data_IF_110672683867
#
_entry.id   IF_110672683867
#
_cell.length_a   1.000
_cell.length_b   1.000
_cell.length_c   1.000
_cell.angle_alpha   90.00
_cell.angle_beta   90.00
_cell.angle_gamma   90.00
#
_symmetry.space_group_name_H-M   'P 1'
#
loop_
_entity.id
_entity.type
_entity.pdbx_description
1 polymer ?
#
# COMPACT_ATOMS: atom_id res chain seq x y z
N UNK A 1 29.80 24.02 23.57
CA UNK A 1 28.61 24.10 22.97
C UNK A 1 28.58 22.66 21.80
N UNK A 2 29.68 21.71 22.33
CA UNK A 2 29.65 20.89 20.95
C UNK A 2 28.67 19.08 20.87
N UNK A 3 27.95 19.23 22.27
CA UNK A 3 27.10 18.28 21.84
C UNK A 3 25.45 18.14 21.36
N UNK A 4 25.34 19.84 21.32
CA UNK A 4 24.03 20.14 20.62
C UNK A 4 23.95 19.52 19.17
N UNK A 5 25.38 19.82 18.21
CA UNK A 5 25.25 19.88 17.14
C UNK A 5 25.28 18.22 16.70
N UNK A 6 25.91 17.53 17.93
CA UNK A 6 25.81 15.90 17.39
C UNK A 6 24.47 14.77 17.43
N UNK A 7 23.56 15.76 18.57
CA UNK A 7 22.13 15.45 19.01
C UNK A 7 21.29 15.70 17.92
N UNK A 8 21.57 16.81 17.65
CA UNK A 8 20.63 17.87 15.98
C UNK A 8 21.01 16.15 14.86
N UNK A 9 22.18 16.36 14.57
CA UNK A 9 22.31 15.50 13.93
C UNK A 9 21.92 13.83 13.46
N UNK A 10 21.83 13.38 14.96
CA UNK A 10 21.54 11.92 15.28
C UNK A 10 19.56 12.29 15.16
N UNK A 11 19.09 12.97 15.37
CA UNK A 11 17.69 13.54 15.03
C UNK A 11 16.96 13.25 14.01
N UNK A 12 17.69 13.97 13.33
CA UNK A 12 17.82 14.24 11.64
C UNK A 12 18.26 12.74 10.74
N UNK A 13 19.08 12.13 11.43
CA UNK A 13 19.22 10.75 10.48
C UNK A 13 18.50 9.93 10.71
N UNK A 14 17.74 9.47 11.91
CA UNK A 14 16.80 8.83 12.82
C UNK A 14 15.53 8.85 12.19
N UNK A 15 14.98 10.46 12.20
CA UNK A 15 14.08 10.95 11.62
C UNK A 15 13.91 10.41 9.37
N UNK A 16 15.35 10.64 9.21
CA UNK A 16 15.24 9.81 7.90
C UNK A 16 14.92 8.52 7.36
N UNK A 17 15.70 7.79 8.73
CA UNK A 17 15.82 6.45 8.49
C UNK A 17 13.81 5.81 8.53
N UNK A 18 13.49 6.75 9.51
CA UNK A 18 12.27 5.82 9.69
C UNK A 18 11.28 6.21 8.66
N UNK A 19 11.32 7.39 7.90
CA UNK A 19 10.72 7.71 6.72
C UNK A 19 11.17 6.81 5.65
N UNK A 20 12.15 6.62 5.71
CA UNK A 20 12.82 5.31 4.53
C UNK A 20 12.30 3.89 4.86
N UNK A 21 12.04 3.54 5.85
CA UNK A 21 11.28 2.43 6.16
C UNK A 21 9.93 2.19 6.17
N UNK A 22 9.21 3.62 6.34
CA UNK A 22 7.70 3.48 6.23
C UNK A 22 7.47 3.00 4.91
N UNK A 23 8.04 3.97 3.60
CA UNK A 23 7.93 4.17 2.23
C UNK A 23 8.42 3.14 1.76
N UNK A 24 9.57 2.12 2.05
CA UNK A 24 9.39 0.58 1.98
C UNK A 24 8.24 -0.22 2.03
N UNK A 25 7.83 -0.17 3.29
CA UNK A 25 6.74 -1.06 3.41
C UNK A 25 5.52 -0.66 3.21
N UNK A 26 5.48 0.65 3.09
CA UNK A 26 4.10 1.13 2.06
C UNK A 26 4.36 0.73 0.45
N UNK A 27 5.23 0.56 0.51
CA UNK A 27 5.42 0.07 -1.47
C UNK A 27 5.36 -1.19 -1.83
N UNK A 28 6.05 -2.14 -0.35
CA UNK A 28 5.66 -3.22 -0.48
C UNK A 28 4.55 -3.64 -0.25
N UNK A 29 3.86 -3.26 0.65
CA UNK A 29 2.13 -3.44 0.58
C UNK A 29 1.53 -3.19 -0.85
N UNK A 30 1.83 -1.83 -1.15
CA UNK A 30 1.09 -1.64 -2.78
C UNK A 30 1.42 -3.07 -3.52
N UNK A 31 2.33 -3.18 -3.39
CA UNK A 31 2.59 -4.06 -4.46
C UNK A 31 1.95 -5.66 -4.34
N UNK A 32 1.81 -6.26 -3.13
CA UNK A 32 1.39 -7.29 -2.85
C UNK A 32 0.14 -7.10 -2.87
N UNK A 33 -1.20 -5.94 -3.07
CA UNK A 33 -2.33 -5.60 -3.27
C UNK A 33 -3.01 -5.51 -4.74
N UNK A 34 -1.69 -5.31 -5.06
CA UNK A 34 -1.68 -5.43 -6.67
C UNK A 34 -1.91 -6.39 -7.19
N UNK A 35 -1.39 -7.04 -7.07
CA UNK A 35 -1.28 -8.74 -6.94
C UNK A 35 -2.12 -9.70 -6.78
N UNK A 36 -3.22 -9.24 -5.35
CA UNK A 36 -4.00 -9.50 -4.94
C UNK A 36 -5.62 -9.22 -5.37
N UNK A 37 -5.72 -8.12 -5.75
CA UNK A 37 -6.55 -7.16 -7.19
C UNK A 37 -6.76 -8.66 -8.14
N UNK A 38 -5.64 -8.40 -8.79
CA UNK A 38 -5.36 -8.84 -10.34
C UNK A 38 -5.83 -10.62 -9.95
N UNK A 39 -5.51 -11.30 -8.96
CA UNK A 39 -5.86 -12.69 -8.42
C UNK A 39 -7.55 -12.48 -8.12
N UNK A 40 -7.88 -11.56 -7.73
CA UNK A 40 -9.24 -11.40 -7.25
C UNK A 40 -10.00 -11.64 -8.39
N UNK A 41 -9.20 -10.43 -9.53
CA UNK A 41 -10.17 -10.45 -11.09
C UNK A 41 -10.21 -11.50 -11.25
N UNK A 42 -9.25 -11.77 -11.71
CA UNK A 42 -9.02 -13.22 -12.40
C UNK A 42 -10.14 -14.22 -11.93
N UNK A 43 -9.95 -14.72 -10.27
CA UNK A 43 -11.46 -15.35 -9.73
C UNK A 43 -12.63 -15.14 -10.11
N UNK A 44 -12.89 -13.58 -10.48
CA UNK A 44 -14.04 -12.97 -10.80
C UNK A 44 -14.24 -13.51 -12.44
N UNK A 45 -13.40 -13.65 -13.20
CA UNK A 45 -13.63 -13.64 -14.51
C UNK A 45 -14.41 -15.32 -14.45
N UNK A 46 -13.30 -15.91 -13.98
CA UNK A 46 -13.66 -17.78 -13.60
C UNK A 46 -15.04 -18.05 -12.92
N UNK A 47 -15.36 -16.71 -12.23
CA UNK A 47 -16.72 -17.80 -11.82
C UNK A 47 -17.77 -17.13 -12.53
N UNK A 48 -17.88 -15.91 -12.98
CA UNK A 48 -18.41 -15.48 -14.22
C UNK A 48 -18.64 -15.82 -15.51
N UNK A 49 -17.73 -16.87 -15.96
CA UNK A 49 -17.98 -17.53 -17.12
C UNK A 49 -18.64 -18.75 -16.80
N UNK A 50 -18.02 -19.23 -15.93
CA UNK A 50 -19.07 -20.72 -14.84
C UNK A 50 -20.05 -20.14 -14.00
N UNK A 51 -20.90 -19.05 -14.68
CA UNK A 51 -22.24 -18.68 -14.20
C UNK A 51 -22.80 -18.46 -12.82
N UNK A 52 -21.37 -18.83 -12.10
CA UNK A 52 -21.44 -18.45 -10.27
C UNK A 52 -21.51 -16.86 -9.66
N UNK A 53 -22.36 -16.01 -10.37
CA UNK A 53 -22.35 -14.57 -10.32
C UNK A 53 -22.60 -14.43 -8.57
N UNK A 54 -23.10 -15.46 -8.13
CA UNK A 54 -23.13 -14.98 -5.88
C UNK A 54 -21.90 -14.63 -6.17
N UNK A 55 -20.91 -15.71 -6.49
CA UNK A 55 -19.82 -16.11 -5.90
C UNK A 55 -18.87 -15.10 -6.54
N UNK A 56 -19.31 -14.23 -7.72
CA UNK A 56 -18.18 -12.82 -8.69
C UNK A 56 -18.62 -12.15 -7.76
N UNK A 57 -20.58 -11.85 -7.33
CA UNK A 57 -20.52 -10.48 -6.50
C UNK A 57 -19.55 -10.57 -5.23
N UNK A 58 -19.11 -11.86 -4.31
CA UNK A 58 -18.71 -11.69 -3.03
C UNK A 58 -17.23 -11.28 -3.38
N UNK A 59 -16.90 -12.10 -4.58
CA UNK A 59 -15.15 -11.62 -4.71
C UNK A 59 -15.37 -10.04 -5.21
N UNK A 60 -15.76 -8.97 -5.71
CA UNK A 60 -15.81 -8.29 -6.19
C UNK A 60 -16.46 -7.07 -4.72
N UNK A 61 -16.86 -7.84 -4.24
CA UNK A 61 -17.01 -6.52 -2.91
C UNK A 61 -15.41 -7.01 -1.77
N UNK A 62 -14.70 -7.99 -1.80
CA UNK A 62 -13.35 -7.90 -1.43
C UNK A 62 -12.00 -7.07 -2.32
N UNK A 63 -12.58 -7.39 -3.71
CA UNK A 63 -11.84 -6.13 -4.25
C UNK A 63 -11.85 -4.93 -4.21
N UNK A 64 -13.50 -4.47 -4.10
CA UNK A 64 -13.62 -3.30 -3.39
C UNK A 64 -12.95 -2.92 -2.28
N UNK A 65 -12.67 -4.03 -1.15
CA UNK A 65 -11.88 -3.30 -0.12
C UNK A 65 -10.53 -3.39 -0.33
N UNK A 66 -9.71 -4.39 -1.19
CA UNK A 66 -8.44 -4.18 -1.72
C UNK A 66 -8.11 -2.39 -2.06
N UNK A 67 -9.21 -2.51 -3.39
CA UNK A 67 -8.81 -0.73 -4.07
C UNK A 67 -8.87 0.49 -2.79
N UNK A 68 -9.74 -0.20 -1.88
CA UNK A 68 -9.88 1.01 -0.77
C UNK A 68 -8.46 1.56 -0.09
N UNK A 69 -8.08 -0.13 0.23
CA UNK A 69 -6.91 0.23 0.99
C UNK A 69 -5.40 0.72 0.01
N UNK A 70 -5.38 0.36 -1.32
CA UNK A 70 -4.70 0.73 -2.38
C UNK A 70 -4.28 2.26 -2.16
N UNK A 71 -5.80 3.41 -2.31
CA UNK A 71 -6.23 4.13 -2.01
C UNK A 71 -5.25 5.19 -1.06
N UNK A 72 -5.68 4.50 0.07
CA UNK A 72 -4.58 4.83 1.56
C UNK A 72 -3.67 4.56 1.40
N UNK A 73 -2.81 3.92 1.11
CA UNK A 73 -1.49 3.69 0.71
C UNK A 73 -1.41 4.71 -0.32
N UNK A 74 -1.30 4.93 -1.61
CA UNK A 74 -1.27 5.77 -2.20
C UNK A 74 -1.38 7.50 -1.31
N UNK A 75 -2.74 7.57 -1.27
CA UNK A 75 -2.14 8.85 0.07
C UNK A 75 -1.41 8.87 1.43
N UNK A 76 -0.73 8.01 1.60
CA UNK A 76 0.03 7.64 2.85
C UNK A 76 1.12 8.35 1.77
N UNK A 77 2.31 7.76 0.77
CA UNK A 77 2.91 7.76 0.04
C UNK A 77 3.08 9.39 -0.52
N UNK A 78 1.71 9.73 -1.03
CA UNK A 78 1.48 11.09 -1.11
C UNK A 78 1.98 12.34 -0.11
N UNK A 79 1.55 12.17 0.92
CA UNK A 79 1.65 12.58 2.44
C UNK A 79 3.45 13.03 2.37
N UNK A 80 4.09 11.69 2.06
CA UNK A 80 5.48 11.74 2.25
C UNK A 80 6.09 12.37 1.25
N UNK A 81 5.35 13.09 -0.14
CA UNK A 81 6.12 13.88 -0.85
C UNK A 81 6.81 12.67 -2.22
N UNK A 82 6.02 11.26 -1.83
CA UNK A 82 7.24 10.58 -3.04
C UNK A 82 6.21 10.40 -4.01
N UNK A 83 4.93 10.95 -4.79
CA UNK A 83 4.70 11.26 -6.03
C UNK A 83 4.80 12.89 -6.40
N UNK A 84 5.97 12.92 -7.22
CA UNK A 84 5.59 13.64 -7.89
C UNK A 84 6.29 13.61 -9.16
#
# INVERSE_FOLDING_TARGET
MKFSAILSLLVIFACGCNRNNLQTSLLSEQKLLKDSANNINERIAGYMYKGLNAKAGEEKVQLGAVHARLINIQASLDSLGIVR
#
